data_IF_766880547702
#
_entry.id   IF_766880547702
#
_cell.length_a   1.000
_cell.length_b   1.000
_cell.length_c   1.000
_cell.angle_alpha   90.00
_cell.angle_beta   90.00
_cell.angle_gamma   90.00
#
_symmetry.space_group_name_H-M   'P 1'
#
loop_
_entity.id
_entity.type
_entity.pdbx_description
1 polymer ?
#
# COMPACT_ATOMS: atom_id res chain seq x y z
N UNK A 1 -15.37 54.43 19.46
CA UNK A 1 -14.13 54.51 20.21
C UNK A 1 -13.07 53.30 20.04
N UNK A 2 -12.54 53.49 18.15
CA UNK A 2 -11.87 54.08 17.78
C UNK A 2 -10.57 53.56 18.78
N UNK A 3 -9.75 52.65 17.16
CA UNK A 3 -8.38 52.88 16.84
C UNK A 3 -8.20 51.67 15.98
N UNK A 4 -8.11 51.98 14.69
CA UNK A 4 -6.45 52.03 13.99
C UNK A 4 -5.75 51.30 13.54
N UNK A 5 -5.84 50.42 12.16
CA UNK A 5 -5.73 50.81 11.26
C UNK A 5 -3.94 50.81 10.66
N UNK A 6 -3.38 50.75 9.74
CA UNK A 6 -2.65 51.10 8.91
C UNK A 6 -0.78 50.83 9.68
N UNK A 7 0.12 50.34 9.54
CA UNK A 7 0.80 50.39 7.44
C UNK A 7 1.57 49.56 7.84
N UNK A 8 2.58 48.83 7.07
CA UNK A 8 3.55 49.48 5.75
C UNK A 8 3.47 47.84 4.91
N UNK A 9 3.97 47.93 3.65
CA UNK A 9 4.41 48.74 2.90
C UNK A 9 6.09 48.17 2.86
N UNK A 10 6.66 47.41 1.49
CA UNK A 10 7.79 48.00 0.56
C UNK A 10 8.68 46.48 0.65
N UNK A 11 9.51 46.10 0.16
CA UNK A 11 10.03 46.00 -1.46
C UNK A 11 10.47 45.40 -2.14
N UNK A 12 10.31 45.39 -3.22
CA UNK A 12 11.00 44.60 -3.91
C UNK A 12 12.39 44.37 -3.59
N UNK A 13 12.79 43.01 -4.73
CA UNK A 13 14.52 42.34 -4.75
C UNK A 13 13.63 41.26 -6.04
N UNK A 14 14.19 41.94 -7.24
CA UNK A 14 14.32 40.78 -8.33
C UNK A 14 15.69 40.24 -8.58
N UNK A 15 15.88 38.84 -8.58
CA UNK A 15 16.94 38.12 -8.85
C UNK A 15 16.65 37.92 -9.99
N UNK A 16 17.50 38.30 -11.51
CA UNK A 16 17.24 37.76 -12.75
C UNK A 16 18.71 36.76 -13.03
N UNK A 17 18.56 35.44 -12.84
CA UNK A 17 19.52 34.77 -13.22
C UNK A 17 19.85 34.37 -14.68
N UNK A 18 20.79 34.28 -15.54
CA UNK A 18 20.55 34.04 -16.88
C UNK A 18 20.52 32.19 -17.24
N UNK A 19 20.19 32.20 -18.60
CA UNK A 19 20.06 31.08 -18.79
C UNK A 19 21.15 31.03 -19.56
N UNK A 20 22.26 29.74 -19.08
CA UNK A 20 23.54 29.76 -19.61
C UNK A 20 23.12 28.23 -20.68
N UNK A 21 23.11 28.70 -22.24
CA UNK A 21 23.15 27.76 -22.77
C UNK A 21 24.17 27.35 -23.41
N UNK A 22 24.89 26.20 -22.80
CA UNK A 22 25.78 25.45 -23.35
C UNK A 22 25.91 24.63 -24.24
N UNK A 23 25.76 25.05 -26.19
CA UNK A 23 25.91 23.69 -26.70
C UNK A 23 26.90 23.40 -26.87
N UNK A 24 27.24 22.10 -26.83
CA UNK A 24 27.81 20.89 -26.79
C UNK A 24 28.12 20.56 -28.37
N UNK A 25 29.31 20.20 -28.88
CA UNK A 25 29.23 19.91 -30.70
C UNK A 25 29.56 18.44 -30.46
N UNK A 26 28.56 17.75 -31.37
CA UNK A 26 28.91 16.32 -31.12
C UNK A 26 30.14 15.43 -32.20
N UNK A 27 31.08 15.16 -31.34
CA UNK A 27 32.27 14.14 -31.25
C UNK A 27 32.13 13.17 -32.82
N UNK A 28 32.77 14.06 -33.67
CA UNK A 28 33.53 13.16 -34.98
C UNK A 28 34.04 11.84 -34.68
N UNK A 29 33.20 10.28 -34.97
CA UNK A 29 33.37 9.49 -34.70
C UNK A 29 34.19 8.87 -35.81
N UNK A 30 35.74 8.14 -35.75
CA UNK A 30 36.78 7.82 -36.55
C UNK A 30 35.94 6.08 -37.30
N UNK A 31 36.20 5.97 -38.90
CA UNK A 31 35.58 4.93 -39.54
C UNK A 31 35.94 3.84 -38.69
N UNK A 32 34.97 2.80 -38.73
CA UNK A 32 34.83 1.41 -38.09
C UNK A 32 35.53 0.85 -39.15
N UNK A 33 36.61 -0.16 -39.11
CA UNK A 33 36.58 -1.63 -39.73
C UNK A 33 35.11 -2.16 -40.13
N UNK A 34 35.15 -2.76 -41.62
CA UNK A 34 34.18 -3.78 -41.84
C UNK A 34 33.99 -5.30 -41.05
N UNK A 35 33.18 -5.80 -41.88
CA UNK A 35 32.89 -6.98 -40.36
C UNK A 35 33.32 -8.29 -40.11
N UNK A 36 33.51 -9.16 -39.63
CA UNK A 36 34.24 -10.02 -39.45
C UNK A 36 33.06 -11.80 -39.52
N UNK A 37 33.27 -12.69 -40.10
CA UNK A 37 31.73 -13.71 -40.51
C UNK A 37 31.07 -14.27 -39.26
N UNK A 38 29.93 -14.98 -39.42
CA UNK A 38 29.37 -15.13 -37.93
C UNK A 38 29.91 -16.18 -37.67
N UNK A 39 30.11 -16.40 -36.75
CA UNK A 39 30.43 -18.00 -35.56
C UNK A 39 28.53 -18.25 -35.63
N UNK A 40 27.96 -19.10 -35.87
CA UNK A 40 26.70 -19.95 -35.35
C UNK A 40 26.61 -20.15 -33.80
N UNK A 41 25.13 -19.44 -33.85
CA UNK A 41 24.89 -19.81 -32.52
C UNK A 41 24.01 -20.90 -32.02
N UNK A 42 23.96 -21.60 -30.96
CA UNK A 42 22.39 -22.67 -30.83
C UNK A 42 21.68 -22.04 -30.94
N UNK A 43 20.12 -22.38 -30.82
CA UNK A 43 19.04 -21.85 -30.97
C UNK A 43 18.61 -21.90 -29.50
N UNK A 44 18.32 -20.59 -29.49
CA UNK A 44 18.06 -19.80 -28.36
C UNK A 44 16.57 -20.54 -27.68
N UNK A 45 16.06 -21.26 -26.68
CA UNK A 45 14.61 -21.44 -26.50
C UNK A 45 13.94 -20.68 -26.37
N UNK A 46 12.27 -20.71 -26.73
CA UNK A 46 11.44 -19.94 -26.75
C UNK A 46 11.45 -19.25 -25.81
N UNK A 47 11.85 -17.97 -25.79
CA UNK A 47 11.13 -16.79 -24.20
C UNK A 47 9.23 -17.72 -24.36
N UNK A 48 9.07 -18.41 -23.23
CA UNK A 48 7.89 -18.46 -22.53
C UNK A 48 7.52 -17.28 -21.79
N UNK A 49 6.39 -16.85 -22.04
CA UNK A 49 6.20 -15.72 -20.91
C UNK A 49 6.48 -15.98 -19.72
N UNK A 50 6.52 -15.23 -19.29
CA UNK A 50 6.78 -15.05 -17.40
C UNK A 50 5.22 -14.92 -16.67
N UNK A 51 4.49 -15.95 -16.94
CA UNK A 51 3.23 -15.84 -16.09
C UNK A 51 3.93 -15.93 -14.52
N UNK A 52 4.25 -14.71 -14.17
CA UNK A 52 4.16 -14.12 -12.56
C UNK A 52 2.86 -14.72 -12.20
N UNK A 53 2.33 -16.09 -11.76
CA UNK A 53 1.16 -16.18 -11.47
C UNK A 53 1.52 -15.52 -9.91
N UNK A 54 1.36 -14.58 -9.61
CA UNK A 54 0.45 -13.92 -8.46
C UNK A 54 -0.50 -14.68 -8.46
N UNK A 55 -0.45 -16.20 -7.67
CA UNK A 55 -2.16 -16.77 -7.16
C UNK A 55 -2.46 -16.49 -6.05
N UNK A 56 -3.48 -15.33 -6.49
CA UNK A 56 -4.55 -14.74 -5.61
C UNK A 56 -4.96 -15.88 -5.11
N UNK A 57 -4.63 -15.98 -4.19
CA UNK A 57 -5.52 -17.06 -2.93
C UNK A 57 -7.10 -16.84 -3.27
N UNK A 58 -7.80 -17.81 -3.57
CA UNK A 58 -9.13 -17.74 -3.73
C UNK A 58 -9.94 -18.02 -2.62
N UNK A 59 -11.27 -17.44 -2.29
CA UNK A 59 -11.75 -17.27 -0.95
C UNK A 59 -13.36 -17.82 -1.88
N UNK A 60 -13.76 -18.51 -0.81
CA UNK A 60 -14.94 -19.79 -1.47
C UNK A 60 -16.18 -19.24 -0.15
N UNK A 61 -15.78 -18.16 0.37
CA UNK A 61 -16.66 -17.47 1.49
C UNK A 61 -17.82 -16.98 1.00
N UNK A 62 -19.22 -17.21 1.12
CA UNK A 62 -20.59 -17.18 0.34
C UNK A 62 -21.45 -15.18 1.07
N UNK A 63 -20.51 -15.54 2.10
CA UNK A 63 -20.95 -13.89 2.89
C UNK A 63 -19.63 -13.16 3.22
N UNK A 64 -20.16 -11.61 3.25
CA UNK A 64 -18.90 -10.73 4.33
C UNK A 64 -18.45 -11.22 5.07
N UNK A 65 -19.18 -11.57 6.09
CA UNK A 65 -19.40 -12.48 7.43
C UNK A 65 -18.41 -13.24 7.26
N UNK A 66 -18.38 -14.33 6.41
CA UNK A 66 -17.45 -15.50 6.34
C UNK A 66 -16.12 -14.77 5.67
N UNK A 67 -16.03 -13.90 4.46
CA UNK A 67 -14.87 -13.61 4.01
C UNK A 67 -14.10 -13.09 5.38
N UNK A 68 -14.67 -12.38 6.43
CA UNK A 68 -14.00 -11.10 7.07
C UNK A 68 -12.36 -12.51 7.82
N UNK A 69 -13.04 -13.77 7.69
CA UNK A 69 -12.00 -14.56 8.35
C UNK A 69 -10.72 -14.97 7.69
N UNK A 70 -11.09 -15.02 5.84
CA UNK A 70 -10.51 -14.90 4.89
C UNK A 70 -9.27 -14.20 4.76
N UNK A 71 -10.05 -12.45 4.82
CA UNK A 71 -9.56 -11.52 4.48
C UNK A 71 -8.09 -10.81 5.87
N UNK A 72 -8.73 -11.44 7.41
CA UNK A 72 -8.23 -11.29 8.46
C UNK A 72 -7.05 -12.35 8.45
N UNK A 73 -7.03 -13.06 7.84
CA UNK A 73 -5.95 -14.76 8.17
C UNK A 73 -5.04 -14.05 6.69
N UNK A 74 -5.14 -13.79 5.71
CA UNK A 74 -4.70 -13.10 4.89
C UNK A 74 -3.68 -11.99 5.00
N UNK A 75 -4.00 -10.83 5.79
CA UNK A 75 -3.70 -9.43 6.84
C UNK A 75 -2.44 -10.30 7.29
N UNK A 76 -3.01 -11.28 8.28
CA UNK A 76 -1.53 -11.88 9.30
C UNK A 76 -0.77 -12.26 8.65
N UNK A 77 -0.91 -13.40 7.70
CA UNK A 77 0.14 -13.99 7.03
C UNK A 77 1.03 -12.63 5.79
N UNK A 78 0.43 -11.23 5.73
CA UNK A 78 1.39 -10.64 5.14
C UNK A 78 1.68 -9.53 6.57
N UNK A 79 1.41 -10.13 7.81
CA UNK A 79 2.08 -8.86 8.85
C UNK A 79 2.56 -9.71 9.77
N UNK A 80 3.06 -10.60 9.99
CA UNK A 80 3.72 -12.02 11.28
C UNK A 80 4.24 -11.15 11.94
N UNK A 81 5.47 -10.34 11.55
CA UNK A 81 6.11 -10.00 12.78
C UNK A 81 5.74 -8.94 13.27
N UNK A 82 4.01 -8.50 13.08
CA UNK A 82 3.78 -7.42 13.94
C UNK A 82 2.22 -7.81 14.38
N UNK A 83 1.72 -8.97 14.26
CA UNK A 83 0.81 -9.61 14.80
C UNK A 83 1.22 -9.55 16.45
N UNK A 84 0.42 -9.23 17.46
CA UNK A 84 0.32 -9.53 18.63
C UNK A 84 0.18 -11.07 19.15
N UNK A 85 0.74 -11.91 19.58
CA UNK A 85 0.89 -12.68 20.07
C UNK A 85 -0.15 -13.33 21.71
N UNK A 86 -0.96 -14.02 21.64
CA UNK A 86 -1.18 -14.09 23.05
C UNK A 86 -2.59 -13.17 23.27
N UNK A 87 -3.42 -13.36 24.80
CA UNK A 87 -4.54 -12.36 24.92
C UNK A 87 -3.59 -11.23 25.04
N UNK A 88 -4.26 -10.01 24.30
CA UNK A 88 -4.57 -8.83 24.16
C UNK A 88 -4.46 -7.65 25.95
N UNK A 89 -3.83 -7.37 26.49
CA UNK A 89 -4.20 -6.74 27.46
C UNK A 89 -5.68 -5.52 27.45
N UNK A 90 -6.24 -5.16 28.62
CA UNK A 90 -7.83 -4.79 28.44
C UNK A 90 -6.98 -3.30 28.19
N UNK A 91 -6.02 -3.00 28.03
CA UNK A 91 -5.46 -1.35 28.16
C UNK A 91 -5.42 -1.15 26.92
N UNK A 92 -5.55 -1.09 25.47
CA UNK A 92 -5.39 -1.05 24.45
C UNK A 92 -4.83 0.32 23.77
N UNK A 93 -3.62 0.40 23.44
CA UNK A 93 -3.07 1.68 22.86
C UNK A 93 -3.98 2.74 21.43
N UNK A 94 -4.63 2.32 20.71
CA UNK A 94 -5.20 2.59 20.05
C UNK A 94 -6.34 1.29 19.58
N UNK A 95 -7.74 1.49 19.38
CA UNK A 95 -8.52 0.66 18.51
C UNK A 95 -9.07 1.46 17.53
N UNK A 96 -9.36 0.86 16.14
CA UNK A 96 -9.66 0.99 15.08
C UNK A 96 -10.67 0.51 14.28
N UNK A 97 -11.99 0.89 13.88
CA UNK A 97 -12.80 0.22 12.52
C UNK A 97 -12.78 0.50 11.66
N UNK A 98 -12.20 -0.19 10.52
CA UNK A 98 -12.33 -0.24 8.88
C UNK A 98 -13.03 -0.69 8.57
N UNK A 99 -14.05 -0.67 6.92
CA UNK A 99 -14.59 -0.83 6.38
C UNK A 99 -13.52 -1.00 4.91
N UNK A 100 -13.28 -2.45 4.60
CA UNK A 100 -12.90 -2.79 3.07
C UNK A 100 -13.34 -3.11 2.16
N UNK A 101 -13.35 -2.43 0.90
CA UNK A 101 -13.84 -2.68 -0.32
C UNK A 101 -12.92 -3.78 -1.17
N UNK A 102 -12.76 -5.07 -1.27
CA UNK A 102 -12.30 -5.53 -2.48
C UNK A 102 -13.15 -6.48 -3.85
N UNK A 103 -12.77 -5.75 -4.59
CA UNK A 103 -13.33 -6.34 -5.95
C UNK A 103 -12.79 -8.13 -6.70
N UNK A 104 -13.41 -8.37 -7.80
CA UNK A 104 -13.67 -9.60 -7.70
C UNK A 104 -11.67 -9.87 -8.27
N UNK A 105 -10.82 -9.45 -8.32
CA UNK A 105 -9.58 -10.05 -8.79
C UNK A 105 -8.72 -9.66 -7.43
N UNK A 106 -9.32 -8.84 -6.15
CA UNK A 106 -8.48 -9.52 -4.97
C UNK A 106 -8.12 -7.82 -4.42
N UNK A 107 -8.12 -7.20 -6.20
CA UNK A 107 -7.63 -5.53 -5.50
C UNK A 107 -8.69 -4.71 -4.16
N UNK A 108 -7.60 -4.24 -3.56
CA UNK A 108 -8.41 -3.25 -2.54
C UNK A 108 -8.79 -1.95 -2.97
N UNK A 109 -10.34 -1.60 -3.65
CA UNK A 109 -10.95 -0.50 -4.13
C UNK A 109 -11.20 0.33 -3.27
N UNK A 110 -11.33 0.07 -1.93
CA UNK A 110 -11.69 1.70 -0.71
C UNK A 110 -10.99 1.15 0.60
N UNK A 111 -10.97 2.02 1.11
CA UNK A 111 -10.75 2.01 2.57
C UNK A 111 -11.19 2.72 3.35
N UNK A 112 -12.54 2.57 4.18
CA UNK A 112 -13.43 3.40 4.70
C UNK A 112 -13.51 3.41 6.70
N UNK A 113 -12.95 4.69 7.00
CA UNK A 113 -12.97 4.36 8.57
C UNK A 113 -14.45 4.61 9.04
N UNK A 114 -14.67 3.54 9.84
CA UNK A 114 -16.17 3.53 10.43
C UNK A 114 -15.50 4.21 12.55
N UNK A 115 -14.32 3.74 12.93
CA UNK A 115 -14.15 4.47 13.80
C UNK A 115 -12.49 4.99 13.65
N UNK A 116 -12.01 5.29 13.56
CA UNK A 116 -10.80 6.13 13.54
C UNK A 116 -9.57 6.83 15.10
N UNK A 117 -8.59 6.08 15.25
CA UNK A 117 -8.17 6.04 16.68
C UNK A 117 -7.27 7.69 16.70
N UNK A 118 -8.28 8.90 16.46
CA UNK A 118 -7.97 9.83 16.21
C UNK A 118 -6.20 10.24 17.15
N UNK A 119 -6.53 10.00 18.31
CA UNK A 119 -5.04 10.24 19.29
C UNK A 119 -3.75 9.78 19.17
N UNK A 120 -3.88 8.91 17.61
CA UNK A 120 -2.80 8.29 17.60
C UNK A 120 -2.77 8.15 15.88
N UNK A 121 -3.25 8.96 14.95
CA UNK A 121 -2.76 9.37 13.78
C UNK A 121 -1.65 8.65 13.05
N UNK A 122 -0.79 7.85 13.66
CA UNK A 122 0.08 6.97 13.01
C UNK A 122 -0.19 5.37 12.89
N UNK A 123 -1.22 5.34 13.99
CA UNK A 123 -1.72 4.18 14.09
C UNK A 123 -3.31 3.71 12.58
N UNK A 124 -3.33 5.11 12.06
CA UNK A 124 -4.23 5.07 10.94
C UNK A 124 -3.33 4.97 9.78
N UNK A 125 -2.15 5.66 9.82
CA UNK A 125 -1.50 5.79 8.16
C UNK A 125 -0.80 3.86 8.28
N UNK A 126 -0.99 3.63 9.46
CA UNK A 126 0.28 2.22 9.77
C UNK A 126 -0.74 1.04 8.94
N UNK A 127 -2.36 0.90 9.21
CA UNK A 127 -3.24 -0.01 9.42
C UNK A 127 -3.63 0.51 7.82
N UNK A 128 -3.54 1.64 7.16
CA UNK A 128 -4.25 1.45 6.14
C UNK A 128 -3.00 1.35 5.21
N UNK A 129 -1.51 1.78 5.23
CA UNK A 129 -0.38 0.66 4.70
C UNK A 129 -0.43 -1.03 4.56
N UNK A 130 -0.98 -1.23 5.82
CA UNK A 130 -0.84 -3.01 6.01
C UNK A 130 -1.71 -3.00 5.11
N UNK A 131 -2.83 -2.69 4.89
CA UNK A 131 -4.35 -3.00 4.28
C UNK A 131 -4.06 -3.03 2.54
N UNK A 132 -2.93 -2.07 2.08
CA UNK A 132 -2.90 -1.82 0.81
C UNK A 132 -1.57 -2.41 0.23
N UNK A 133 -0.42 -2.69 1.12
CA UNK A 133 0.46 -3.54 0.59
C UNK A 133 0.01 -4.94 1.08
N UNK A 134 -0.84 -5.20 2.12
CA UNK A 134 -1.76 -7.38 1.51
C UNK A 134 -2.16 -7.11 0.41
N UNK A 135 -2.47 -6.02 -0.78
CA UNK A 135 -3.12 -6.25 -2.07
C UNK A 135 -2.38 -7.50 -2.65
N UNK A 136 -2.69 -8.14 -3.61
CA UNK A 136 -3.68 -8.52 -3.50
C UNK A 136 -4.41 -9.69 -2.64
N UNK A 137 -5.97 -9.20 -2.25
CA UNK A 137 -6.48 -10.20 -0.74
C UNK A 137 -7.42 -10.96 -1.89
N UNK A 138 -7.77 -12.32 -1.07
CA UNK A 138 -8.24 -13.37 -1.33
C UNK A 138 -9.13 -13.19 -2.37
N UNK A 139 -9.33 -13.56 -3.40
CA UNK A 139 -10.56 -13.34 -4.66
C UNK A 139 -11.65 -13.77 -4.31
N UNK A 140 -13.20 -12.87 -3.90
CA UNK A 140 -14.64 -13.37 -3.59
C UNK A 140 -15.06 -14.30 -4.15
N UNK A 141 -14.80 -15.54 -5.18
CA UNK A 141 -15.60 -15.66 -6.52
C UNK A 141 -16.73 -16.60 -6.30
N UNK A 142 -17.32 -16.46 -4.84
CA UNK A 142 -18.94 -16.45 -5.07
C UNK A 142 -19.76 -15.00 -4.61
N UNK A 143 -19.40 -13.82 -4.66
CA UNK A 143 -19.45 -12.50 -4.27
C UNK A 143 -19.39 -11.66 -5.65
N UNK A 144 -18.16 -12.10 -6.26
CA UNK A 144 -17.64 -10.87 -7.65
C UNK A 144 -16.74 -10.19 -6.69
N UNK A 145 -17.29 -8.76 -5.41
CA UNK A 145 -17.09 -8.18 -5.14
C UNK A 145 -17.64 -8.43 -3.54
N UNK A 146 -16.48 -7.42 -2.27
CA UNK A 146 -16.92 -7.71 -0.77
C UNK A 146 -16.55 -6.79 -0.32
N UNK A 147 -17.43 -6.30 0.50
CA UNK A 147 -16.77 -4.79 1.86
C UNK A 147 -17.51 -6.15 2.88
N UNK A 148 -15.89 -5.87 3.43
CA UNK A 148 -16.34 -6.03 4.94
C UNK A 148 -15.39 -5.63 5.96
N UNK A 149 -15.86 -5.53 7.19
CA UNK A 149 -15.80 -5.24 8.13
C UNK A 149 -14.96 -5.48 9.28
N UNK A 150 -13.23 -4.88 9.89
CA UNK A 150 -12.63 -5.70 10.79
C UNK A 150 -12.33 -4.26 11.78
N UNK A 151 -12.20 -4.51 13.25
CA UNK A 151 -11.41 -3.75 14.51
C UNK A 151 -10.02 -4.43 14.62
N UNK A 152 -9.41 -3.14 14.42
CA UNK A 152 -7.79 -3.10 14.57
C UNK A 152 -7.61 -3.10 16.20
N UNK A 153 -7.63 -4.18 16.74
CA UNK A 153 -6.80 -3.63 18.34
C UNK A 153 -5.40 -4.05 18.38
N UNK A 154 -5.29 -2.23 19.00
CA UNK A 154 -3.16 -1.75 18.84
C UNK A 154 -2.47 -1.93 19.91
N UNK A 155 -1.72 -2.37 20.28
CA UNK A 155 -0.97 -2.58 21.40
C UNK A 155 0.34 -1.51 21.10
N UNK A 156 0.79 -0.55 22.61
CA UNK A 156 2.04 0.33 22.18
C UNK A 156 2.94 -0.21 21.89
N UNK A 157 3.64 -1.51 21.60
CA UNK A 157 4.74 -2.23 20.92
C UNK A 157 4.63 -1.89 19.79
N UNK A 158 3.67 -1.39 19.08
CA UNK A 158 3.58 -1.14 17.66
C UNK A 158 2.90 -2.47 17.12
N UNK A 159 2.54 -3.86 17.75
CA UNK A 159 1.89 -4.69 17.23
C UNK A 159 0.67 -4.69 17.46
N UNK A 160 -0.14 -5.66 16.50
CA UNK A 160 -1.90 -5.84 16.94
C UNK A 160 -2.33 -7.37 16.46
N UNK A 161 -3.86 -7.10 17.07
CA UNK A 161 -4.28 -8.06 16.21
C UNK A 161 -6.14 -7.76 15.59
N UNK A 162 -6.49 -8.67 14.82
CA UNK A 162 -7.53 -8.45 14.37
C UNK A 162 -8.97 -9.08 15.51
N UNK A 163 -10.01 -8.14 15.41
CA UNK A 163 -11.57 -8.86 16.16
C UNK A 163 -11.24 -10.16 15.56
N UNK A 164 -11.56 -9.95 14.06
CA UNK A 164 -11.77 -11.36 14.00
C UNK A 164 -10.92 -13.07 14.14
N UNK A 165 -9.84 -12.48 14.75
CA UNK A 165 -8.92 -13.86 14.75
C UNK A 165 -8.26 -13.44 16.77
N UNK A 166 -9.02 -12.75 17.19
CA UNK A 166 -8.54 -12.38 18.56
C UNK A 166 -8.30 -14.15 19.44
N UNK A 167 -7.60 -14.05 20.56
CA UNK A 167 -7.48 -14.99 21.12
C UNK A 167 -8.40 -15.53 22.30
N UNK A 168 -9.34 -14.65 22.51
CA UNK A 168 -10.06 -15.34 23.46
C UNK A 168 -10.24 -13.88 25.02
N UNK A 169 -10.77 -12.96 23.98
CA UNK A 169 -10.69 -11.36 24.51
C UNK A 169 -12.14 -11.29 25.35
N UNK A 170 -12.85 -12.10 25.01
CA UNK A 170 -14.41 -11.94 25.45
C UNK A 170 -14.46 -12.67 26.36
#
# INVERSE_FOLDING_TARGET
MLLQKLYRASLWTGIVSLVVACTNPPPVLPPQPAPAPPVAAPPVSADSPATTGISTRTSYAATPRDYRRDGAAHLYARNTQRIFSGKMPPLLYAIGVIQVDINASGAVTAIRWMRAPRHAPEVVAEIERSVRAAAPFPAPIKMGKVTYTDTWLWHKSGQFQLDTLTEGQL
#
